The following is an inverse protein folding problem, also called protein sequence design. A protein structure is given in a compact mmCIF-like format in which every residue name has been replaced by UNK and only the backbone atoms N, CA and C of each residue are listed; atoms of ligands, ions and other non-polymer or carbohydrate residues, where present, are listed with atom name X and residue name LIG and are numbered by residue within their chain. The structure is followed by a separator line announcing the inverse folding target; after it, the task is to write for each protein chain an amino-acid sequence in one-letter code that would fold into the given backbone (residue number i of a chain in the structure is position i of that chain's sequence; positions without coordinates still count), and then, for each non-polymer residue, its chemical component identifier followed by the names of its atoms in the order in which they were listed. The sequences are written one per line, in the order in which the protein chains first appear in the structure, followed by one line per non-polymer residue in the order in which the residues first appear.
data_IF_343204339709
#
_entry.id   IF_343204339709
#
_cell.length_a   1.000
_cell.length_b   1.000
_cell.length_c   1.000
_cell.angle_alpha   90.00
_cell.angle_beta   90.00
_cell.angle_gamma   90.00
#
_symmetry.space_group_name_H-M   'P 1'
#
loop_
_entity.id
_entity.type
_entity.pdbx_description
1 polymer ?
#
# COMPACT_ATOMS: atom_id res chain seq x y z
N UNK A 1 6.48 2.54 7.32
CA UNK A 1 5.27 2.08 6.45
C UNK A 1 4.20 2.00 6.82
N UNK A 2 2.87 1.31 6.12
CA UNK A 2 1.85 2.24 6.06
C UNK A 2 0.72 0.91 6.12
N UNK A 3 -0.33 0.73 6.55
CA UNK A 3 -1.85 -0.19 6.43
C UNK A 3 -3.00 0.55 5.75
N UNK A 4 -3.01 -0.27 4.56
CA UNK A 4 -4.69 0.72 3.99
C UNK A 4 -5.34 -1.21 3.96
N UNK A 5 -6.23 -1.32 4.83
CA UNK A 5 -7.13 -2.65 5.26
C UNK A 5 -8.67 -1.85 5.11
N UNK A 6 -9.49 -3.00 4.46
CA UNK A 6 -10.62 -2.79 4.54
C UNK A 6 -11.53 -3.82 5.22
N UNK A 7 -10.44 -4.06 6.48
CA UNK A 7 -11.83 -5.10 6.90
C UNK A 7 -12.88 -4.29 7.72
N UNK A 8 -13.86 -4.85 8.35
CA UNK A 8 -14.37 -4.04 9.24
C UNK A 8 -14.22 -4.13 10.49
N UNK A 9 -12.96 -4.60 11.02
CA UNK A 9 -12.80 -5.29 13.25
C UNK A 9 -11.60 -4.54 12.93
N UNK A 10 -11.10 -3.10 12.76
CA UNK A 10 -10.05 -2.11 13.54
C UNK A 10 -9.43 -2.32 14.47
N UNK A 11 -10.30 -2.99 15.78
CA UNK A 11 -10.24 -3.22 17.17
C UNK A 11 -10.09 -4.47 17.22
N UNK A 12 -9.57 -5.45 16.54
CA UNK A 12 -9.25 -6.26 16.25
C UNK A 12 -7.54 -6.67 15.40
N UNK A 13 -7.55 -5.50 14.67
CA UNK A 13 -6.14 -5.96 13.75
C UNK A 13 -5.11 -4.84 14.75
N UNK A 14 -5.51 -4.12 15.22
CA UNK A 14 -4.62 -3.28 15.99
C UNK A 14 -3.71 -4.52 17.57
N UNK A 15 -4.35 -4.88 18.43
CA UNK A 15 -3.95 -5.97 19.17
C UNK A 15 -2.84 -7.13 18.39
N UNK A 16 -3.51 -7.75 17.09
CA UNK A 16 -3.08 -8.61 16.09
C UNK A 16 -1.70 -8.07 16.08
N UNK A 17 -1.07 -6.78 15.31
CA UNK A 17 -0.35 -6.40 14.95
C UNK A 17 0.89 -5.68 16.09
N UNK A 18 0.30 -5.51 17.15
CA UNK A 18 1.19 -5.93 18.24
C UNK A 18 1.71 -6.88 19.09
N UNK A 19 0.71 -7.73 19.03
CA UNK A 19 1.35 -9.49 19.41
C UNK A 19 2.08 -9.81 18.53
N UNK A 20 2.72 -9.73 17.26
CA UNK A 20 3.42 -9.87 16.26
C UNK A 20 4.65 -9.15 16.31
N UNK A 21 4.23 -7.71 16.98
CA UNK A 21 5.94 -6.66 17.17
C UNK A 21 5.89 -6.08 16.62
N UNK A 22 4.68 -5.90 15.31
CA UNK A 22 5.37 -5.13 14.32
C UNK A 22 4.48 -3.76 14.24
N UNK A 23 3.59 -3.41 15.17
CA UNK A 23 3.02 -2.16 15.07
C UNK A 23 3.31 -0.94 14.85
N UNK A 24 4.72 -0.79 16.05
CA UNK A 24 5.29 0.15 15.65
C UNK A 24 6.07 0.45 14.26
N UNK A 25 6.21 -0.06 13.43
CA UNK A 25 6.87 0.12 11.82
C UNK A 25 5.74 0.82 11.07
N UNK A 26 4.60 0.65 11.73
CA UNK A 26 3.60 1.44 10.61
C UNK A 26 3.27 2.79 11.03
N UNK A 27 3.52 3.89 10.46
CA UNK A 27 3.21 5.56 10.99
C UNK A 27 1.63 5.81 10.35
N UNK A 28 1.02 5.39 9.71
CA UNK A 28 -0.26 4.94 9.61
C UNK A 28 -1.27 3.66 9.22
N UNK A 29 -2.32 3.74 9.98
CA UNK A 29 -3.34 2.61 9.97
C UNK A 29 -4.81 3.02 9.71
N UNK A 30 -5.02 2.79 8.11
CA UNK A 30 -6.18 2.97 7.82
C UNK A 30 -6.45 1.72 7.32
N UNK A 31 -7.43 1.28 8.67
CA UNK A 31 -8.14 -0.09 8.60
C UNK A 31 -9.71 0.49 8.61
N UNK A 32 -10.64 -0.04 7.84
CA UNK A 32 -12.10 0.44 7.53
C UNK A 32 -12.74 0.05 6.49
N UNK A 33 -13.88 -0.71 6.44
CA UNK A 33 -14.71 -0.79 5.55
C UNK A 33 -14.78 0.79 4.44
N UNK A 34 -14.41 0.27 3.47
CA UNK A 34 -15.28 1.02 1.87
C UNK A 34 -15.62 0.26 1.06
N UNK A 35 -16.54 1.42 0.11
CA UNK A 35 -16.62 0.82 -1.00
C UNK A 35 -15.77 1.36 -2.49
N UNK A 36 -14.87 1.95 -1.70
CA UNK A 36 -13.64 2.06 -2.74
C UNK A 36 -13.08 1.01 -2.43
N UNK A 37 -12.33 0.59 -3.66
CA UNK A 37 -10.83 -0.18 -3.84
C UNK A 37 -9.75 0.19 -3.24
N UNK A 38 -9.43 0.50 -2.14
CA UNK A 38 -8.79 1.33 -1.39
C UNK A 38 -8.18 2.64 -1.75
N UNK A 39 -8.76 3.52 -2.82
CA UNK A 39 -8.41 4.72 -3.33
C UNK A 39 -8.57 5.67 -1.63
N UNK A 40 -9.72 5.52 -0.88
CA UNK A 40 -10.04 6.46 0.49
C UNK A 40 -8.99 6.39 1.34
N UNK A 41 -8.40 4.59 1.02
CA UNK A 41 -7.54 4.39 2.36
C UNK A 41 -6.34 5.29 1.48
N UNK A 42 -5.75 5.52 0.52
CA UNK A 42 -4.34 6.03 0.15
C UNK A 42 -4.34 7.99 -0.28
N UNK A 43 -6.09 7.74 -0.30
CA UNK A 43 -6.29 9.23 0.19
C UNK A 43 -5.66 10.09 1.81
N UNK A 44 -6.62 8.74 2.78
CA UNK A 44 -5.91 9.17 3.98
C UNK A 44 -4.53 8.76 4.70
N UNK A 45 -3.94 8.01 3.68
CA UNK A 45 -2.59 8.03 3.87
C UNK A 45 -1.81 8.68 3.43
N UNK A 46 -1.81 9.29 1.85
CA UNK A 46 -1.02 10.69 1.52
C UNK A 46 -1.19 11.33 2.36
N UNK A 47 -2.88 12.43 3.41
CA UNK A 47 -2.84 13.20 3.56
C UNK A 47 -1.93 13.21 5.08
N UNK A 48 -2.21 12.02 5.80
CA UNK A 48 -1.50 12.04 7.17
C UNK A 48 0.21 12.09 6.95
N UNK A 49 0.65 11.24 5.77
CA UNK A 49 2.57 11.42 5.65
C UNK A 49 2.99 12.31 4.43
N UNK A 50 2.14 12.94 4.31
CA UNK A 50 2.76 14.05 2.94
C UNK A 50 3.38 13.44 1.46
N UNK A 51 3.14 12.29 1.18
CA UNK A 51 3.90 11.74 0.41
C UNK A 51 3.31 11.41 -0.90
N UNK A 52 3.92 11.42 -1.92
CA UNK A 52 3.14 11.62 -2.87
C UNK A 52 3.23 10.12 -3.88
N UNK A 53 1.74 10.07 -4.27
CA UNK A 53 1.08 8.54 -4.78
C UNK A 53 2.49 7.94 -5.87
N UNK A 54 3.36 8.36 -6.54
CA UNK A 54 4.04 7.94 -7.26
C UNK A 54 5.42 7.57 -6.73
N UNK A 55 5.65 7.75 -5.30
CA UNK A 55 6.61 7.33 -4.20
C UNK A 55 6.01 6.64 -3.32
N UNK A 56 4.97 5.89 -4.20
CA UNK A 56 4.48 4.83 -2.95
C UNK A 56 4.67 3.22 -3.74
N UNK A 57 4.91 2.23 -2.91
CA UNK A 57 4.82 1.23 -3.12
C UNK A 57 3.95 0.29 -2.65
N UNK A 58 2.86 -0.80 -3.30
CA UNK A 58 1.52 -0.91 -2.40
C UNK A 58 1.47 -2.49 -2.83
N UNK A 59 1.21 -3.37 -2.03
CA UNK A 59 1.27 -4.94 -2.25
C UNK A 59 -0.54 -5.18 -1.07
N UNK A 60 -0.86 -5.98 -2.15
CA UNK A 60 -2.37 -6.28 -1.94
C UNK A 60 -2.64 -8.06 -3.01
N UNK A 61 -3.49 -8.77 -2.49
CA UNK A 61 -3.74 -9.38 -2.85
C UNK A 61 -5.29 -9.48 -3.43
N UNK A 62 -5.93 -8.16 -3.55
CA UNK A 62 -7.20 -8.08 -4.55
C UNK A 62 -6.75 -7.23 -5.82
N UNK A 63 -6.97 -7.61 -6.52
CA UNK A 63 -6.74 -7.57 -8.20
C UNK A 63 -7.45 -5.87 -8.53
N UNK A 64 -8.71 -5.95 -7.66
CA UNK A 64 -9.50 -5.08 -7.67
C UNK A 64 -8.83 -3.63 -7.12
N UNK A 65 -8.41 -3.70 -6.07
CA UNK A 65 -6.98 -2.51 -5.49
C UNK A 65 -6.06 -2.69 -6.01
N UNK A 66 -5.45 -3.47 -6.39
CA UNK A 66 -4.70 -3.37 -7.36
C UNK A 66 -4.37 -2.17 -8.91
N UNK A 67 -5.65 -2.64 -8.90
CA UNK A 67 -6.12 -1.38 -10.49
C UNK A 67 -6.43 -0.20 -9.72
N UNK A 68 -6.92 0.21 -9.10
CA UNK A 68 -7.86 1.61 -8.46
C UNK A 68 -6.19 2.21 -8.04
N UNK A 69 -5.56 1.60 -7.40
CA UNK A 69 -4.22 2.38 -6.49
C UNK A 69 -3.76 2.53 -7.58
N UNK A 70 -3.15 1.61 -8.98
CA UNK A 70 -2.09 2.25 -9.56
C UNK A 70 -2.63 3.14 -10.40
N UNK A 71 -3.71 3.49 -10.74
CA UNK A 71 -4.63 4.70 -10.96
C UNK A 71 -4.16 6.58 -10.76
N UNK A 72 -4.15 5.71 -9.41
CA UNK A 72 -3.35 6.93 -8.43
C UNK A 72 -1.60 7.66 -8.88
N UNK A 73 -1.36 6.66 -9.59
CA UNK A 73 0.11 6.48 -9.72
C UNK A 73 1.17 5.97 -8.58
N UNK A 74 0.47 4.83 -7.89
CA UNK A 74 1.72 3.74 -6.92
C UNK A 74 1.74 3.16 -7.51
N UNK A 75 3.06 2.23 -7.44
CA UNK A 75 3.54 1.16 -7.99
C UNK A 75 3.06 0.01 -7.12
N UNK A 76 1.76 -1.20 -7.72
CA UNK A 76 1.29 -2.01 -7.16
C UNK A 76 1.28 -3.40 -7.99
N UNK A 77 1.83 -4.28 -6.50
CA UNK A 77 2.01 -5.39 -7.16
C UNK A 77 1.19 -6.56 -6.85
N UNK A 78 0.58 -7.15 -7.74
CA UNK A 78 -0.52 -8.25 -7.13
C UNK A 78 0.14 -9.57 -6.24
N UNK A 79 0.27 -9.76 -5.37
CA UNK A 79 0.27 -10.67 -4.38
C UNK A 79 -0.20 -11.82 -4.14
N UNK A 80 -0.41 -13.41 -4.20
CA UNK A 80 -0.96 -14.32 -3.66
C UNK A 80 -0.68 -15.65 -2.90
N UNK A 81 0.34 -15.18 -2.13
CA UNK A 81 1.01 -15.97 -1.00
C UNK A 81 0.95 -14.90 -0.27
N UNK A 82 0.66 -13.81 0.17
CA UNK A 82 1.45 -12.86 0.81
C UNK A 82 2.92 -12.12 0.22
N UNK A 83 3.25 -11.32 1.23
CA UNK A 83 4.65 -10.42 1.08
C UNK A 83 5.86 -11.93 0.64
N UNK A 84 6.46 -12.12 -0.30
CA UNK A 84 7.59 -12.81 -0.08
C UNK A 84 9.06 -11.62 -0.12
N UNK A 85 9.83 -12.09 -0.15
CA UNK A 85 11.07 -11.55 -0.32
C UNK A 85 11.55 -11.01 -1.74
N UNK A 86 10.76 -11.86 -2.83
CA UNK A 86 10.34 -11.79 -4.44
C UNK A 86 9.83 -10.58 -4.64
N UNK A 87 8.50 -11.15 -3.82
CA UNK A 87 7.89 -9.90 -4.46
C UNK A 87 8.29 -8.41 -4.02
N UNK A 88 9.11 -8.33 -2.53
CA UNK A 88 9.95 -7.36 -2.49
C UNK A 88 10.43 -6.61 -3.10
N UNK A 89 11.31 -7.33 -3.73
CA UNK A 89 12.52 -7.63 -4.90
C UNK A 89 12.02 -6.95 -6.12
N UNK A 90 10.96 -7.26 -6.06
CA UNK A 90 10.21 -6.90 -7.95
C UNK A 90 9.70 -5.71 -7.55
N UNK A 91 9.08 -5.53 -6.72
CA UNK A 91 7.91 -4.06 -6.32
C UNK A 91 9.27 -2.97 -6.12
N UNK A 92 10.59 -2.96 -5.71
CA UNK A 92 11.57 -2.26 -5.66
C UNK A 92 12.20 -2.27 -6.96
N UNK A 93 12.04 -2.96 -8.18
CA UNK A 93 12.96 -2.90 -9.32
C UNK A 93 11.98 -2.11 -10.33
N UNK A 94 9.99 -2.39 -9.72
CA UNK A 94 8.92 -1.54 -11.04
C UNK A 94 9.20 -0.50 -10.52
N UNK A 95 9.27 0.20 -9.23
CA UNK A 95 9.78 1.25 -8.87
C UNK A 95 10.72 1.99 -9.32
N UNK A 96 11.98 1.40 -9.11
CA UNK A 96 12.76 2.49 -9.81
C UNK A 96 12.56 2.76 -11.82
N UNK A 97 12.12 1.91 -12.18
CA UNK A 97 12.05 1.74 -13.67
C UNK A 97 10.93 2.46 -13.85
N UNK A 98 9.95 2.67 -13.04
CA UNK A 98 9.09 3.73 -13.25
C UNK A 98 9.25 5.14 -12.87
N UNK A 99 10.37 5.77 -11.88
CA UNK A 99 10.69 6.31 -11.36
C UNK A 99 11.63 6.91 -12.47
N UNK A 100 12.83 6.28 -12.92
CA UNK A 100 13.67 6.82 -14.46
C UNK A 100 12.48 6.73 -15.53
N UNK A 101 11.37 6.35 -15.58
CA UNK A 101 10.51 6.54 -17.08
C UNK A 101 9.84 7.88 -16.97
N UNK A 102 9.71 8.43 -15.85
CA UNK A 102 8.98 9.65 -15.36
C UNK A 102 10.31 10.88 -15.40
N UNK A 103 11.49 10.69 -15.32
CA UNK A 103 12.69 11.31 -15.39
C UNK A 103 13.25 11.85 -16.46
N UNK A 104 12.77 10.76 -17.77
CA UNK A 104 13.00 10.12 -19.00
C UNK A 104 12.27 12.17 -19.64
N UNK A 105 10.88 11.61 -19.52
CA UNK A 105 10.28 12.33 -19.99
C UNK A 105 9.74 13.94 -19.26
N UNK A 106 10.72 14.27 -19.18
CA UNK A 106 11.01 15.92 -18.37
C UNK A 106 11.97 16.48 -19.29
#
# INVERSE_FOLDING_TARGET
MAIASRSPTPEIAGPFLERLGIRSMFVAEDIFSSWSHKTEHFQKIHKKTGIPFELMIFFDDEDRNIRAVSKMGVTSILVHRGVTLDSLRQGLSDFEQKSSSSRAKK
#
